data_IF_524898889988
#
_entry.id   IF_524898889988
#
_cell.length_a   1.000
_cell.length_b   1.000
_cell.length_c   1.000
_cell.angle_alpha   90.00
_cell.angle_beta   90.00
_cell.angle_gamma   90.00
#
_symmetry.space_group_name_H-M   'P 1'
#
loop_
_entity.id
_entity.type
_entity.pdbx_description
1 polymer ?
#
# COMPACT_ATOMS: atom_id res chain seq x y z
N UNK A 1 -18.38 46.14 -4.66
CA UNK A 1 -18.08 46.70 -5.97
C UNK A 1 -17.17 46.28 -6.73
N UNK A 2 -16.49 44.78 -7.51
CA UNK A 2 -14.93 44.84 -7.50
C UNK A 2 -14.47 45.41 -8.66
N UNK A 3 -13.44 45.14 -9.31
CA UNK A 3 -12.96 44.10 -10.46
C UNK A 3 -11.41 44.24 -10.65
N UNK A 4 -11.63 42.70 -10.77
CA UNK A 4 -10.80 41.85 -11.77
C UNK A 4 -9.40 41.85 -12.26
N UNK A 5 -8.89 40.47 -12.04
CA UNK A 5 -7.76 40.27 -12.45
C UNK A 5 -8.15 39.68 -13.78
N UNK A 6 -6.88 39.26 -14.94
CA UNK A 6 -7.23 37.97 -15.29
C UNK A 6 -5.28 37.53 -14.65
N UNK A 7 -5.36 36.29 -14.69
CA UNK A 7 -4.05 35.97 -13.79
C UNK A 7 -3.57 34.64 -15.45
N UNK A 8 -2.25 35.33 -15.65
CA UNK A 8 -1.72 34.61 -16.67
C UNK A 8 -0.94 34.07 -16.30
N UNK A 9 -1.56 32.71 -16.33
CA UNK A 9 -0.90 31.45 -16.05
C UNK A 9 0.79 31.19 -16.63
N UNK A 10 2.16 31.90 -15.91
CA UNK A 10 3.53 31.06 -16.38
C UNK A 10 3.29 29.82 -15.88
N UNK A 11 3.25 29.05 -16.66
CA UNK A 11 3.96 27.65 -16.39
C UNK A 11 5.44 27.67 -16.31
N UNK A 12 5.81 27.31 -14.98
CA UNK A 12 7.36 27.38 -14.73
C UNK A 12 7.76 26.00 -15.12
N UNK A 13 8.76 25.78 -16.35
CA UNK A 13 9.80 25.08 -16.68
C UNK A 13 10.29 24.23 -15.23
N UNK A 14 10.23 23.29 -15.84
CA UNK A 14 10.80 22.38 -14.45
C UNK A 14 12.52 22.96 -14.38
N UNK A 15 12.83 22.78 -13.10
CA UNK A 15 14.27 23.29 -13.24
C UNK A 15 15.38 22.45 -13.44
N UNK A 16 16.41 22.77 -14.65
CA UNK A 16 16.83 22.24 -15.32
C UNK A 16 18.34 21.45 -14.80
N UNK A 17 18.19 21.95 -13.51
CA UNK A 17 19.43 21.26 -12.70
C UNK A 17 19.05 20.84 -11.34
N UNK A 18 19.49 19.34 -10.84
CA UNK A 18 18.96 18.30 -9.92
C UNK A 18 19.78 18.74 -9.01
N UNK A 19 19.72 19.62 -7.76
CA UNK A 19 20.43 20.10 -6.27
C UNK A 19 21.25 19.04 -5.80
N UNK A 20 22.36 19.15 -5.82
CA UNK A 20 24.11 18.30 -5.32
C UNK A 20 23.33 18.13 -4.24
N UNK A 21 22.79 17.81 -3.67
CA UNK A 21 22.04 17.81 -2.46
C UNK A 21 21.06 16.25 -2.51
N UNK A 22 21.06 15.87 -3.29
CA UNK A 22 19.89 14.79 -4.12
C UNK A 22 21.01 14.22 -4.89
N UNK A 23 21.70 14.08 -4.93
CA UNK A 23 23.24 13.21 -6.06
C UNK A 23 23.62 12.14 -5.16
N UNK A 24 23.66 12.32 -3.87
CA UNK A 24 24.65 11.43 -2.96
C UNK A 24 25.77 11.39 -3.23
N UNK A 25 26.13 12.30 -3.17
CA UNK A 25 27.58 12.61 -3.15
C UNK A 25 28.15 12.90 -1.73
N UNK A 26 29.24 12.73 -1.71
CA UNK A 26 29.74 12.81 -0.12
C UNK A 26 29.79 14.18 -0.33
N UNK A 27 30.26 15.05 1.18
CA UNK A 27 30.32 16.40 1.41
C UNK A 27 31.37 17.07 0.44
N UNK A 28 33.09 16.24 0.94
CA UNK A 28 33.92 16.60 0.19
C UNK A 28 33.85 16.44 -1.58
N UNK A 29 32.85 15.49 -2.28
CA UNK A 29 32.95 15.94 -3.53
C UNK A 29 31.88 16.65 -3.58
N UNK A 30 30.59 17.04 -3.29
CA UNK A 30 29.87 18.25 -3.60
C UNK A 30 30.55 19.61 -3.72
N UNK A 31 31.47 19.61 -2.58
CA UNK A 31 32.82 21.18 -2.79
C UNK A 31 33.42 20.86 -3.30
N UNK A 32 34.13 19.71 -4.21
CA UNK A 32 34.79 19.93 -5.14
C UNK A 32 34.02 20.25 -6.48
N UNK A 33 33.15 19.45 -6.71
CA UNK A 33 32.26 19.93 -7.36
C UNK A 33 31.76 21.28 -7.67
N UNK A 34 31.60 22.18 -6.60
CA UNK A 34 31.31 23.89 -6.81
C UNK A 34 32.68 24.29 -7.06
N UNK A 35 33.53 24.10 -6.13
CA UNK A 35 34.84 24.49 -6.87
C UNK A 35 35.39 24.14 -8.36
N UNK A 36 34.83 23.44 -8.44
CA UNK A 36 35.23 23.13 -10.46
C UNK A 36 34.03 23.88 -11.36
N UNK A 37 32.72 24.03 -10.91
CA UNK A 37 31.61 24.86 -11.47
C UNK A 37 32.31 26.28 -11.31
N UNK A 38 32.34 26.97 -9.94
CA UNK A 38 32.63 28.10 -9.83
C UNK A 38 34.26 28.61 -10.48
N UNK A 39 35.30 27.49 -10.82
CA UNK A 39 36.53 27.68 -11.99
C UNK A 39 35.81 27.88 -13.47
N UNK A 40 34.87 27.14 -14.12
CA UNK A 40 34.16 27.56 -15.11
C UNK A 40 33.44 28.42 -15.12
N UNK A 41 32.90 28.98 -14.58
CA UNK A 41 31.95 30.20 -14.27
C UNK A 41 32.99 31.26 -14.18
N UNK A 42 34.55 31.10 -13.53
CA UNK A 42 35.28 32.43 -13.29
C UNK A 42 35.67 32.00 -15.24
N UNK A 43 36.41 31.19 -15.95
CA UNK A 43 36.59 30.82 -17.45
C UNK A 43 35.50 31.61 -18.45
N UNK A 44 34.26 31.49 -18.17
CA UNK A 44 33.21 31.76 -19.03
C UNK A 44 33.17 33.19 -18.87
N UNK A 45 33.97 34.40 -17.70
CA UNK A 45 33.84 35.90 -17.56
C UNK A 45 34.51 36.21 -18.60
N UNK A 46 35.38 35.57 -19.55
CA UNK A 46 36.26 36.56 -20.16
C UNK A 46 34.88 37.09 -21.41
N UNK A 47 35.41 38.27 -21.64
CA UNK A 47 34.59 39.30 -22.26
C UNK A 47 34.65 39.24 -23.85
N UNK A 48 35.33 38.25 -24.31
CA UNK A 48 35.56 37.96 -25.93
C UNK A 48 35.30 36.82 -25.86
N UNK A 49 34.22 36.06 -26.56
CA UNK A 49 33.81 35.30 -27.00
C UNK A 49 32.31 34.58 -27.38
N UNK A 50 31.29 35.19 -27.73
CA UNK A 50 30.20 34.13 -27.97
C UNK A 50 29.68 33.09 -27.88
N UNK A 51 28.77 33.07 -27.24
CA UNK A 51 27.36 32.59 -27.74
C UNK A 51 27.75 31.09 -27.81
N UNK A 52 28.29 30.86 -26.55
CA UNK A 52 28.39 28.82 -27.16
C UNK A 52 27.44 28.56 -26.00
N UNK A 53 26.54 28.66 -26.16
CA UNK A 53 25.33 28.39 -25.08
C UNK A 53 24.56 26.71 -25.84
N UNK A 54 25.26 25.92 -25.67
CA UNK A 54 25.28 24.43 -26.04
C UNK A 54 25.01 23.52 -24.93
N UNK A 55 24.19 24.35 -23.83
CA UNK A 55 23.33 23.36 -22.90
C UNK A 55 23.71 22.14 -23.80
N UNK A 56 25.28 21.41 -23.40
CA UNK A 56 25.23 19.80 -23.67
C UNK A 56 26.63 19.40 -23.72
N UNK A 57 27.33 20.53 -23.85
CA UNK A 57 29.13 19.45 -24.02
C UNK A 57 29.38 19.84 -22.86
N UNK A 58 29.26 18.74 -21.97
CA UNK A 58 30.52 18.68 -20.80
C UNK A 58 31.42 18.73 -21.69
N UNK A 59 32.44 19.90 -21.09
CA UNK A 59 34.37 19.42 -21.21
C UNK A 59 34.73 18.31 -20.51
N UNK A 60 34.84 17.43 -21.31
CA UNK A 60 35.06 16.01 -20.49
C UNK A 60 36.64 16.30 -19.94
N UNK A 61 37.06 17.01 -19.18
CA UNK A 61 37.70 17.32 -18.26
C UNK A 61 38.16 15.73 -17.52
N UNK A 62 39.58 14.95 -17.68
CA UNK A 62 39.74 13.98 -16.99
C UNK A 62 38.95 13.74 -15.66
N UNK A 63 39.16 15.02 -14.97
CA UNK A 63 38.68 15.17 -13.60
C UNK A 63 37.60 14.54 -13.45
N UNK A 64 36.48 15.36 -14.25
CA UNK A 64 35.19 14.81 -14.38
C UNK A 64 34.40 13.86 -14.84
N UNK A 65 35.53 12.88 -15.90
CA UNK A 65 35.05 11.39 -16.03
C UNK A 65 35.29 10.38 -14.73
N UNK A 66 36.60 10.96 -13.78
CA UNK A 66 36.97 9.63 -12.57
C UNK A 66 35.49 10.36 -11.59
N UNK A 67 35.18 11.67 -11.60
CA UNK A 67 33.99 12.10 -10.39
C UNK A 67 32.75 11.03 -11.08
N UNK A 68 32.91 11.27 -12.07
CA UNK A 68 31.45 10.40 -12.73
C UNK A 68 31.41 8.72 -12.32
N UNK A 69 32.48 8.24 -12.65
CA UNK A 69 32.99 6.67 -12.90
C UNK A 69 32.84 6.68 -10.99
N UNK A 70 33.13 7.52 -9.92
CA UNK A 70 33.14 7.23 -8.68
C UNK A 70 31.52 6.83 -8.80
N UNK A 71 30.89 8.03 -9.16
CA UNK A 71 29.03 8.38 -8.62
C UNK A 71 28.62 7.04 -9.44
N UNK A 72 28.98 6.42 -10.64
CA UNK A 72 28.58 5.32 -11.00
C UNK A 72 29.07 4.06 -10.05
N UNK A 73 30.06 3.74 -9.51
CA UNK A 73 30.26 2.29 -8.74
C UNK A 73 29.18 3.00 -7.12
N UNK A 74 29.58 4.15 -6.69
CA UNK A 74 28.63 4.42 -5.17
C UNK A 74 27.04 3.92 -5.53
N UNK A 75 26.68 4.57 -6.84
CA UNK A 75 25.10 4.31 -7.39
C UNK A 75 25.13 2.56 -7.59
N UNK A 76 25.76 2.20 -7.97
CA UNK A 76 26.08 0.47 -8.06
C UNK A 76 25.92 -0.56 -7.04
N UNK A 77 27.01 0.15 -6.21
CA UNK A 77 26.56 -0.54 -5.03
C UNK A 77 25.50 -0.07 -4.06
N UNK A 78 25.24 0.96 -3.85
CA UNK A 78 23.62 1.14 -3.37
C UNK A 78 22.18 0.83 -3.74
N UNK A 79 22.68 0.41 -5.41
CA UNK A 79 21.16 -0.32 -5.70
C UNK A 79 21.64 -1.81 -5.29
N UNK A 80 22.73 -2.38 -5.07
CA UNK A 80 23.18 -3.73 -4.76
C UNK A 80 22.27 -4.23 -3.59
N UNK A 81 22.44 -3.11 -2.31
CA UNK A 81 22.59 -3.15 -1.16
C UNK A 81 21.00 -2.68 -0.92
N UNK A 82 20.31 -2.23 -1.83
CA UNK A 82 19.11 -2.14 -1.43
C UNK A 82 18.59 -3.12 -2.42
N UNK A 83 18.83 -4.36 -3.64
CA UNK A 83 18.06 -5.17 -3.97
C UNK A 83 18.11 -6.49 -2.75
N UNK A 84 19.16 -6.39 -1.94
CA UNK A 84 19.29 -7.15 -1.21
C UNK A 84 18.85 -7.10 0.36
N UNK A 85 18.30 -5.84 0.58
CA UNK A 85 17.17 -4.78 1.11
C UNK A 85 15.80 -5.57 0.95
N UNK A 86 15.45 -5.30 -0.21
CA UNK A 86 14.05 -5.61 -1.09
C UNK A 86 13.93 -7.13 -1.04
N UNK A 87 14.58 -7.84 -1.26
CA UNK A 87 14.94 -9.19 -1.49
C UNK A 87 14.25 -10.16 -0.22
N UNK A 88 15.21 -9.83 1.24
CA UNK A 88 14.71 -10.06 2.85
C UNK A 88 13.48 -9.36 3.12
N UNK A 89 13.30 -8.24 3.00
CA UNK A 89 11.74 -7.81 3.13
C UNK A 89 11.08 -8.54 2.09
N UNK A 90 11.06 -9.14 1.32
CA UNK A 90 9.96 -9.56 0.42
C UNK A 90 9.65 -10.90 0.90
N UNK A 91 10.76 -12.01 1.67
CA UNK A 91 10.78 -13.38 2.14
C UNK A 91 9.98 -13.11 3.23
N UNK A 92 10.36 -12.27 4.63
CA UNK A 92 9.73 -11.74 5.26
C UNK A 92 8.09 -11.49 5.42
N UNK A 93 7.80 -10.08 4.03
CA UNK A 93 6.19 -10.35 4.13
C UNK A 93 6.08 -11.66 3.26
N UNK A 94 5.96 -12.25 2.79
CA UNK A 94 5.95 -13.71 2.18
C UNK A 94 5.37 -14.66 3.10
N UNK A 95 6.37 -14.75 3.37
CA UNK A 95 6.45 -15.81 5.30
C UNK A 95 5.44 -15.02 6.21
N UNK A 96 5.48 -14.19 6.71
CA UNK A 96 4.27 -12.99 7.44
C UNK A 96 2.57 -13.26 6.93
N UNK A 97 2.73 -13.36 5.48
CA UNK A 97 1.55 -13.45 4.77
C UNK A 97 0.98 -15.00 4.61
N UNK A 98 1.87 -15.80 4.62
CA UNK A 98 1.38 -17.09 4.58
C UNK A 98 0.98 -17.18 5.65
N UNK A 99 1.52 -16.73 7.27
CA UNK A 99 1.13 -17.45 8.12
C UNK A 99 -0.13 -16.38 8.43
N UNK A 100 -0.62 -15.77 7.86
CA UNK A 100 -1.66 -14.90 8.40
C UNK A 100 -2.95 -15.91 7.41
N UNK A 101 -2.77 -15.86 6.14
CA UNK A 101 -3.58 -16.55 5.74
C UNK A 101 -3.60 -18.35 6.26
N UNK A 102 -2.91 -18.39 6.80
CA UNK A 102 -3.23 -20.08 7.15
C UNK A 102 -3.71 -20.03 8.60
N UNK A 103 -3.80 -18.49 9.33
CA UNK A 103 -4.48 -18.68 10.73
C UNK A 103 -5.78 -18.43 10.32
N UNK A 104 -6.21 -17.05 9.08
CA UNK A 104 -7.19 -16.88 8.92
C UNK A 104 -8.07 -18.32 8.50
N UNK A 105 -7.64 -18.76 7.51
CA UNK A 105 -8.38 -20.22 6.98
C UNK A 105 -8.59 -21.21 8.22
N UNK A 106 -7.91 -21.73 8.94
CA UNK A 106 -8.09 -22.27 10.32
C UNK A 106 -9.05 -21.52 10.69
N UNK A 107 -9.25 -20.40 11.35
CA UNK A 107 -10.98 -19.81 11.96
C UNK A 107 -11.57 -19.53 11.28
N UNK A 108 -11.73 -19.51 9.93
CA UNK A 108 -13.15 -20.11 9.35
C UNK A 108 -13.48 -21.00 8.83
N UNK A 109 -12.73 -22.20 8.92
CA UNK A 109 -12.90 -23.61 9.72
C UNK A 109 -13.83 -24.03 10.67
N UNK A 110 -13.05 -23.38 11.82
CA UNK A 110 -13.85 -23.48 12.49
C UNK A 110 -14.90 -22.35 13.13
N UNK A 111 -15.63 -21.41 12.31
CA UNK A 111 -16.53 -20.78 12.73
C UNK A 111 -17.61 -21.64 11.62
N UNK A 112 -16.76 -22.01 10.29
CA UNK A 112 -18.02 -23.07 9.38
C UNK A 112 -18.53 -24.60 10.09
N UNK A 113 -17.99 -24.66 10.91
CA UNK A 113 -17.85 -25.96 12.01
C UNK A 113 -18.83 -25.52 12.83
N UNK A 114 -18.61 -24.86 13.72
CA UNK A 114 -19.42 -23.93 14.52
C UNK A 114 -21.10 -23.31 13.73
N UNK A 115 -21.25 -22.74 12.61
CA UNK A 115 -22.68 -22.52 12.17
C UNK A 115 -23.38 -23.48 11.64
N UNK A 116 -22.37 -25.01 11.60
CA UNK A 116 -23.39 -26.34 11.17
C UNK A 116 -23.83 -26.63 11.97
N UNK A 117 -23.19 -26.67 13.05
CA UNK A 117 -23.68 -27.24 14.75
C UNK A 117 -25.03 -26.48 14.92
N UNK A 118 -24.67 -24.78 14.66
CA UNK A 118 -26.23 -24.30 15.10
C UNK A 118 -27.09 -24.46 13.94
N UNK A 119 -27.10 -24.74 12.53
CA UNK A 119 -28.13 -25.32 11.69
C UNK A 119 -28.83 -26.56 11.91
N UNK A 120 -27.32 -27.40 12.85
CA UNK A 120 -28.09 -28.65 12.97
C UNK A 120 -29.29 -28.77 14.91
N UNK A 121 -29.06 -27.47 15.50
CA UNK A 121 -29.41 -27.56 16.47
C UNK A 121 -31.10 -26.60 15.77
N UNK A 122 -31.14 -26.25 14.90
CA UNK A 122 -32.16 -25.27 14.58
C UNK A 122 -32.87 -26.75 14.03
N UNK A 123 -32.78 -27.56 12.96
CA UNK A 123 -33.26 -28.48 12.87
C UNK A 123 -34.02 -29.59 13.39
N UNK A 124 -33.28 -29.75 15.20
CA UNK A 124 -33.51 -30.12 15.75
C UNK A 124 -34.81 -30.02 17.01
N UNK A 125 -34.53 -28.57 16.80
CA UNK A 125 -35.53 -27.41 17.34
C UNK A 125 -36.75 -27.58 16.87
N UNK A 126 -36.92 -27.41 15.46
CA UNK A 126 -38.28 -27.48 14.55
C UNK A 126 -39.37 -29.17 14.45
N UNK A 127 -37.82 -30.18 15.01
CA UNK A 127 -38.61 -31.33 14.89
C UNK A 127 -39.48 -31.44 16.47
N UNK A 128 -38.54 -31.00 17.42
CA UNK A 128 -39.37 -30.29 19.21
C UNK A 128 -40.50 -29.37 19.13
N UNK A 129 -41.00 -28.55 17.52
CA UNK A 129 -41.76 -27.95 18.08
C UNK A 129 -42.80 -28.33 16.99
N UNK A 130 -42.67 -29.65 16.31
CA UNK A 130 -43.93 -30.04 15.84
C UNK A 130 -44.27 -31.62 16.69
N UNK A 131 -43.74 -31.80 17.92
CA UNK A 131 -44.07 -32.71 18.90
C UNK A 131 -44.89 -31.76 19.26
N UNK A 132 -44.56 -30.60 19.79
CA UNK A 132 -45.71 -29.76 20.23
C UNK A 132 -46.58 -29.47 19.98
N UNK A 133 -46.43 -29.22 18.77
CA UNK A 133 -48.37 -29.20 17.76
C UNK A 133 -48.97 -29.79 18.31
N UNK A 134 -48.79 -31.54 17.87
CA UNK A 134 -49.17 -32.89 17.85
C UNK A 134 -49.73 -32.95 19.32
N UNK A 135 -48.92 -32.66 21.07
CA UNK A 135 -49.49 -32.38 22.22
C UNK A 135 -50.83 -31.55 21.89
N UNK A 136 -50.72 -30.48 21.26
CA UNK A 136 -51.61 -29.52 21.25
C UNK A 136 -52.63 -29.30 21.00
N UNK A 137 -52.38 -30.70 19.26
CA UNK A 137 -54.17 -30.89 19.10
C UNK A 137 -54.69 -32.18 19.79
N UNK A 138 -53.60 -32.93 20.32
CA UNK A 138 -54.09 -34.02 21.52
C UNK A 138 -54.89 -33.55 22.67
N UNK A 139 -54.60 -32.52 23.32
CA UNK A 139 -55.35 -31.41 24.36
C UNK A 139 -56.56 -30.67 24.06
N UNK A 140 -56.39 -30.30 22.83
CA UNK A 140 -57.78 -29.60 22.29
C UNK A 140 -58.54 -30.93 22.00
N UNK A 141 -58.66 -32.27 21.09
CA UNK A 141 -59.21 -33.55 21.80
C UNK A 141 -60.02 -34.07 22.91
N UNK A 142 -59.05 -33.47 23.80
CA UNK A 142 -59.31 -34.27 25.28
C UNK A 142 -60.31 -33.45 25.57
N UNK A 143 -60.34 -31.86 25.31
CA UNK A 143 -60.63 -30.70 25.84
C UNK A 143 -62.44 -31.19 25.38
N UNK A 144 -62.07 -31.19 23.98
CA UNK A 144 -63.76 -30.93 23.26
C UNK A 144 -64.82 -32.98 23.76
N UNK A 145 -63.88 -33.64 23.83
CA UNK A 145 -64.50 -34.98 24.54
C UNK A 145 -65.09 -34.76 26.19
N UNK A 146 -64.28 -33.86 26.90
CA UNK A 146 -64.51 -33.76 28.30
C UNK A 146 -65.92 -32.69 28.49
N UNK A 147 -66.32 -31.64 27.53
CA UNK A 147 -67.08 -30.35 27.17
C UNK A 147 -68.27 -31.99 26.60
N UNK A 148 -68.15 -32.66 25.50
CA UNK A 148 -69.10 -33.98 25.47
C UNK A 148 -69.79 -34.12 26.40
N UNK A 149 -69.22 -34.82 27.50
CA UNK A 149 -69.64 -35.65 28.43
C UNK A 149 -70.14 -34.89 29.27
N UNK A 150 -69.56 -33.46 29.84
CA UNK A 150 -70.14 -33.04 30.55
C UNK A 150 -72.11 -32.05 29.74
N UNK A 151 -72.41 -31.78 28.65
CA UNK A 151 -73.42 -31.80 28.16
C UNK A 151 -73.88 -33.11 28.33
N UNK A 152 -73.79 -34.35 28.49
CA UNK A 152 -74.49 -35.33 28.23
C UNK A 152 -74.71 -35.95 30.22
N UNK A 153 -74.31 -34.99 30.67
CA UNK A 153 -74.12 -35.57 32.37
C UNK A 153 -74.96 -34.41 33.34
N UNK A 154 -75.05 -33.29 32.86
CA UNK A 154 -75.60 -32.35 32.78
C UNK A 154 -76.98 -32.27 32.26
#
# INVERSE_FOLDING_TARGET
MPPSQPRSSQQAAPPTSIPDNRLGLSPQDVATLRQHQQLAHAQARSPTGSQASSQGRLLLDPGSLQLLSRHFDRVMQAIGQRLEQLNHATEIATEAQYDRAGNAIQMADAEIARFRAILHQIDELETEFDKIKRIREIVRSFRARVEQMERRLG
#
